data_IF_478102618353
#
_entry.id   IF_478102618353
#
_cell.length_a   1.000
_cell.length_b   1.000
_cell.length_c   1.000
_cell.angle_alpha   90.00
_cell.angle_beta   90.00
_cell.angle_gamma   90.00
#
_symmetry.space_group_name_H-M   'P 1'
#
loop_
_entity.id
_entity.type
_entity.pdbx_description
1 polymer ?
#
# COMPACT_ATOMS: atom_id res chain seq x y z
N UNK A 1 -21.33 6.37 30.44
CA UNK A 1 -20.78 5.23 29.20
C UNK A 1 -21.29 5.81 27.96
N UNK A 2 -22.50 5.80 27.66
CA UNK A 2 -23.24 5.69 26.53
C UNK A 2 -23.01 7.40 25.96
N UNK A 3 -22.79 8.66 26.80
CA UNK A 3 -22.77 10.02 26.08
C UNK A 3 -20.87 10.11 26.07
N UNK A 4 -20.31 9.85 26.72
CA UNK A 4 -18.59 9.41 26.32
C UNK A 4 -18.86 9.32 25.32
N UNK A 5 -18.87 8.04 25.06
CA UNK A 5 -18.97 7.20 23.93
C UNK A 5 -19.34 8.07 23.05
N UNK A 6 -20.55 8.76 22.58
CA UNK A 6 -21.08 9.82 21.60
C UNK A 6 -20.44 10.90 21.08
N UNK A 7 -19.39 11.15 22.42
CA UNK A 7 -18.81 12.60 21.97
C UNK A 7 -17.28 12.21 21.60
N UNK A 8 -17.02 10.91 21.49
CA UNK A 8 -15.69 10.14 20.97
C UNK A 8 -16.47 9.80 19.41
N UNK A 9 -17.70 9.70 19.42
CA UNK A 9 -17.78 9.23 17.89
C UNK A 9 -18.03 10.66 16.92
N UNK A 10 -19.07 11.63 17.65
CA UNK A 10 -18.36 13.00 17.45
C UNK A 10 -17.51 13.53 16.66
N UNK A 11 -16.11 13.24 17.62
CA UNK A 11 -14.56 13.86 17.34
C UNK A 11 -14.19 12.73 16.59
N UNK A 12 -14.39 11.83 16.27
CA UNK A 12 -14.02 10.77 15.04
C UNK A 12 -14.17 10.93 13.56
N UNK A 13 -15.56 11.66 13.69
CA UNK A 13 -16.80 12.01 12.35
C UNK A 13 -16.12 13.62 12.17
N UNK A 14 -15.79 14.01 13.13
CA UNK A 14 -15.65 15.60 12.55
C UNK A 14 -13.90 15.90 12.06
N UNK A 15 -13.14 14.89 12.53
CA UNK A 15 -11.89 14.74 12.13
C UNK A 15 -11.62 14.52 10.60
N UNK A 16 -11.38 15.10 9.98
CA UNK A 16 -11.13 15.03 8.62
C UNK A 16 -9.78 14.26 8.08
N UNK A 17 -9.01 14.25 8.65
CA UNK A 17 -8.29 13.21 8.79
C UNK A 17 -8.13 11.89 9.38
N UNK A 18 -9.80 11.41 9.74
CA UNK A 18 -9.70 10.16 10.70
C UNK A 18 -10.19 9.41 9.51
N UNK A 19 -10.38 7.87 9.67
CA UNK A 19 -10.36 6.20 9.21
C UNK A 19 -11.89 6.74 8.63
N UNK A 20 -12.70 7.27 9.19
CA UNK A 20 -14.14 7.11 8.88
C UNK A 20 -14.06 8.46 7.71
N UNK A 21 -12.95 9.50 7.44
CA UNK A 21 -13.70 10.18 6.63
C UNK A 21 -12.90 9.91 4.99
N UNK A 22 -11.23 9.51 5.46
CA UNK A 22 -10.72 9.07 4.20
C UNK A 22 -11.13 7.63 3.92
N UNK A 23 -11.65 6.71 4.44
CA UNK A 23 -11.71 5.31 3.96
C UNK A 23 -12.92 5.09 3.76
N UNK A 24 -14.26 5.43 4.65
CA UNK A 24 -15.30 5.39 4.62
C UNK A 24 -16.34 6.11 4.08
N UNK A 25 -15.93 7.09 4.05
CA UNK A 25 -16.65 8.31 3.14
C UNK A 25 -16.03 8.01 1.88
N UNK A 26 -14.70 7.63 1.04
CA UNK A 26 -14.29 7.23 -0.48
C UNK A 26 -14.72 5.72 -0.66
N UNK A 27 -16.36 5.96 -1.19
CA UNK A 27 -16.67 3.89 -1.66
C UNK A 27 -15.68 3.72 -2.35
N UNK A 28 -15.45 4.25 -3.41
CA UNK A 28 -15.30 3.64 -4.65
C UNK A 28 -14.34 2.82 -4.31
N UNK A 29 -13.03 3.78 -3.51
CA UNK A 29 -11.66 2.64 -3.91
C UNK A 29 -11.69 1.18 -2.59
N UNK A 30 -12.92 1.49 -1.38
CA UNK A 30 -13.40 0.81 -0.45
C UNK A 30 -13.49 -0.48 -1.15
N UNK A 31 -14.78 0.01 -2.16
CA UNK A 31 -15.51 -1.08 -3.43
C UNK A 31 -14.59 -2.09 -4.11
N UNK A 32 -13.70 -1.42 -4.67
CA UNK A 32 -12.61 -2.17 -5.15
C UNK A 32 -11.69 -2.86 -4.00
N UNK A 33 -11.37 -2.71 -3.27
CA UNK A 33 -10.70 -3.41 -2.20
C UNK A 33 -11.08 -4.44 -1.88
N UNK A 34 -12.83 -4.57 -1.50
CA UNK A 34 -13.92 -5.43 -1.13
C UNK A 34 -13.90 -6.66 -2.25
N UNK A 35 -14.52 -6.15 -3.24
CA UNK A 35 -14.05 -7.00 -5.23
C UNK A 35 -12.42 -7.76 -5.04
N UNK A 36 -11.58 -7.12 -4.95
CA UNK A 36 -10.04 -7.36 -5.44
C UNK A 36 -9.98 -8.79 -4.15
N UNK A 37 -9.88 -8.04 -3.35
CA UNK A 37 -9.25 -9.36 -2.22
C UNK A 37 -10.51 -11.00 -2.06
N UNK A 38 -12.29 -10.50 -2.50
CA UNK A 38 -12.98 -11.39 -2.67
C UNK A 38 -12.43 -12.21 -3.78
N UNK A 39 -12.13 -11.88 -5.10
CA UNK A 39 -11.71 -12.36 -5.97
C UNK A 39 -10.56 -13.36 -6.14
N UNK A 40 -9.50 -12.28 -5.00
CA UNK A 40 -8.13 -13.12 -4.49
C UNK A 40 -8.77 -14.43 -3.75
N UNK A 41 -9.64 -14.68 -2.67
CA UNK A 41 -10.19 -15.45 -1.90
C UNK A 41 -10.28 -16.67 -2.75
N UNK A 42 -11.55 -16.39 -3.69
CA UNK A 42 -12.10 -17.62 -4.45
C UNK A 42 -10.66 -18.06 -5.70
N UNK A 43 -10.17 -17.33 -6.17
CA UNK A 43 -8.72 -17.36 -6.89
C UNK A 43 -7.74 -19.08 -5.60
N UNK A 44 -7.40 -18.35 -4.31
CA UNK A 44 -7.03 -18.98 -3.38
C UNK A 44 -7.99 -20.87 -3.34
N UNK A 45 -8.94 -20.72 -3.30
CA UNK A 45 -9.96 -21.93 -2.92
C UNK A 45 -9.64 -22.46 -4.22
N UNK A 46 -10.22 -21.89 -5.74
CA UNK A 46 -9.52 -22.58 -6.53
C UNK A 46 -8.48 -23.60 -6.96
N UNK A 47 -7.53 -22.39 -6.54
CA UNK A 47 -5.95 -23.19 -6.87
C UNK A 47 -5.40 -24.30 -5.81
N UNK A 48 -6.48 -24.71 -4.62
CA UNK A 48 -6.20 -25.54 -3.63
C UNK A 48 -7.22 -26.53 -4.28
N UNK A 49 -8.31 -26.54 -4.45
CA UNK A 49 -8.80 -27.53 -4.95
C UNK A 49 -7.93 -28.47 -6.45
N UNK A 50 -7.80 -27.44 -7.16
CA UNK A 50 -6.82 -27.74 -8.55
C UNK A 50 -5.63 -28.43 -8.46
N UNK A 51 -5.43 -28.33 -7.17
CA UNK A 51 -3.47 -28.83 -6.92
C UNK A 51 -3.00 -27.32 -7.53
N UNK A 52 -2.69 -26.43 -7.49
CA UNK A 52 -2.27 -25.20 -8.60
C UNK A 52 -1.59 -24.42 -7.21
N UNK A 53 -2.39 -24.13 -5.73
CA UNK A 53 -1.83 -23.64 -5.04
C UNK A 53 -0.04 -24.30 -4.60
N UNK A 54 0.72 -23.36 -4.12
CA UNK A 54 2.29 -24.10 -4.02
C UNK A 54 2.37 -24.08 -3.00
N UNK A 55 3.85 -24.41 -2.92
CA UNK A 55 4.21 -25.01 -1.54
C UNK A 55 5.29 -23.89 -0.67
N UNK A 56 5.04 -22.74 -1.31
CA UNK A 56 5.65 -21.42 -0.32
C UNK A 56 4.85 -20.31 -0.96
N UNK A 57 4.66 -19.28 0.35
CA UNK A 57 3.76 -18.20 0.09
C UNK A 57 3.91 -17.50 -1.63
N UNK A 58 5.17 -16.96 -1.52
CA UNK A 58 5.72 -16.22 -2.25
C UNK A 58 4.87 -16.68 -4.08
N UNK A 59 4.19 -16.29 -4.81
CA UNK A 59 3.82 -16.26 -6.10
C UNK A 59 2.00 -16.81 -6.08
N UNK A 60 1.61 -17.09 -4.55
CA UNK A 60 0.50 -17.66 -4.61
C UNK A 60 -0.51 -16.82 -4.60
N UNK A 61 -1.89 -17.13 -4.96
CA UNK A 61 -3.02 -16.31 -5.18
C UNK A 61 -3.33 -15.50 -3.89
N UNK A 62 -2.99 -16.22 -2.65
CA UNK A 62 -2.85 -16.12 -1.20
C UNK A 62 -1.79 -14.41 -0.93
N UNK A 63 -1.30 -14.62 -1.35
CA UNK A 63 -0.14 -13.58 -1.78
C UNK A 63 -1.19 -12.63 -2.15
N UNK A 64 -1.13 -12.42 -2.89
CA UNK A 64 -2.21 -11.15 -4.04
C UNK A 64 -2.91 -10.68 -2.94
N UNK A 65 -3.87 -11.88 -2.35
CA UNK A 65 -4.72 -11.53 -1.10
C UNK A 65 -4.22 -10.48 -0.21
N UNK A 66 -3.46 -10.93 0.57
CA UNK A 66 -2.80 -10.01 1.87
C UNK A 66 -1.63 -9.10 1.45
N UNK A 67 -1.35 -8.68 -0.27
CA UNK A 67 -1.42 -7.78 -1.13
C UNK A 67 -1.74 -6.26 -0.83
N UNK A 68 -3.10 -7.43 -1.20
CA UNK A 68 -4.54 -6.26 -1.47
C UNK A 68 -4.96 -5.71 -0.03
N UNK A 69 -4.59 -6.47 0.99
CA UNK A 69 -4.80 -5.95 2.05
C UNK A 69 -3.50 -5.33 2.79
N UNK A 70 -2.69 -4.89 2.85
CA UNK A 70 -1.39 -4.73 2.86
C UNK A 70 -1.40 -3.21 2.41
N UNK A 71 -1.87 -2.91 0.57
CA UNK A 71 -1.73 -1.86 -0.01
C UNK A 71 -2.87 -0.96 -0.31
N UNK A 72 -3.57 -1.36 0.57
CA UNK A 72 -4.60 -0.06 1.63
C UNK A 72 -3.79 1.18 1.60
N UNK A 73 -2.52 0.84 1.91
CA UNK A 73 -1.77 2.40 2.07
C UNK A 73 -1.65 3.63 1.42
N UNK A 74 -2.47 3.32 -0.02
CA UNK A 74 -3.20 4.19 -1.24
C UNK A 74 -3.67 5.06 -0.48
N UNK A 75 -4.65 4.50 0.55
CA UNK A 75 -5.97 4.80 1.13
C UNK A 75 -5.70 5.70 2.27
N UNK A 76 -5.30 5.22 2.99
CA UNK A 76 -4.68 5.63 4.33
C UNK A 76 -2.92 6.22 4.15
N UNK A 77 -3.01 7.75 4.28
CA UNK A 77 -1.73 8.38 4.16
C UNK A 77 -0.85 7.46 5.58
N UNK A 78 0.17 7.43 5.60
CA UNK A 78 1.21 7.08 6.29
C UNK A 78 1.43 5.24 6.51
N UNK A 79 2.36 4.95 7.25
CA UNK A 79 2.38 3.41 7.27
C UNK A 79 1.59 2.43 8.18
N UNK A 80 0.63 3.31 8.87
CA UNK A 80 -0.23 2.56 9.92
C UNK A 80 -1.71 2.96 9.33
N UNK A 81 -2.65 1.95 9.46
CA UNK A 81 -3.95 1.75 9.09
C UNK A 81 -4.76 0.32 10.02
N UNK A 82 -6.19 1.10 10.04
CA UNK A 82 -6.97 0.16 11.06
C UNK A 82 -6.32 -1.72 10.04
N UNK A 83 -6.55 -2.13 8.90
CA UNK A 83 -6.61 -2.68 8.18
C UNK A 83 -5.23 -3.67 7.78
N UNK A 84 -4.15 -2.88 8.26
CA UNK A 84 -2.48 -2.82 8.31
C UNK A 84 -1.96 -3.88 8.98
N UNK A 85 -2.30 -5.49 8.78
CA UNK A 85 -1.99 -6.61 9.42
C UNK A 85 -1.07 -7.53 8.48
N UNK A 86 0.40 -7.88 9.13
CA UNK A 86 0.72 -9.38 8.00
C UNK A 86 0.65 -10.39 8.74
N UNK A 87 -0.73 -11.18 8.28
CA UNK A 87 -1.19 -12.22 9.23
C UNK A 87 0.42 -13.33 8.89
N UNK A 88 0.50 -13.97 9.97
CA UNK A 88 1.30 -14.68 9.97
C UNK A 88 1.04 -16.37 9.14
N UNK A 89 0.53 -16.34 7.87
CA UNK A 89 0.35 -16.95 6.83
C UNK A 89 1.58 -17.19 6.06
N UNK A 90 2.37 -17.09 6.46
CA UNK A 90 3.77 -17.18 5.74
C UNK A 90 4.40 -18.78 6.48
N UNK A 91 3.85 -19.35 6.97
CA UNK A 91 3.89 -20.57 8.31
C UNK A 91 4.25 -21.25 7.44
N UNK A 92 4.80 -22.79 7.31
CA UNK A 92 4.71 -23.64 6.85
C UNK A 92 3.88 -24.94 6.77
N UNK A 93 2.96 -24.61 7.97
CA UNK A 93 1.62 -25.58 8.22
C UNK A 93 0.48 -25.65 7.07
N UNK A 94 0.57 -24.65 6.41
CA UNK A 94 -0.25 -24.69 5.12
C UNK A 94 0.33 -24.93 3.90
N UNK A 95 1.22 -24.46 3.90
CA UNK A 95 2.68 -25.16 2.09
C UNK A 95 2.82 -26.33 2.24
N UNK A 96 3.89 -26.95 3.31
CA UNK A 96 4.17 -28.52 3.68
C UNK A 96 3.22 -29.41 4.01
N UNK A 97 2.05 -28.62 4.78
CA UNK A 97 0.69 -29.88 4.86
C UNK A 97 0.06 -29.68 4.19
N UNK A 98 -0.61 -31.08 3.19
CA UNK A 98 -1.33 -30.91 2.29
C UNK A 98 -3.15 -31.27 2.89
N UNK A 99 -3.33 -31.95 4.18
CA UNK A 99 -4.04 -31.88 4.90
C UNK A 99 -4.61 -30.58 4.97
N UNK A 100 -4.04 -29.53 6.15
CA UNK A 100 -3.84 -28.12 6.19
C UNK A 100 -4.37 -27.55 5.33
N UNK A 101 -3.73 -27.46 4.25
CA UNK A 101 -3.80 -26.53 2.80
C UNK A 101 -5.39 -26.65 2.95
N UNK A 102 -6.09 -28.26 2.33
CA UNK A 102 -7.22 -28.54 2.29
C UNK A 102 -8.32 -27.98 3.28
N UNK A 103 -7.79 -27.83 3.99
CA UNK A 103 -8.49 -27.48 5.56
C UNK A 103 -8.93 -26.28 5.09
N UNK A 104 -7.68 -25.25 5.16
CA UNK A 104 -7.68 -23.97 5.04
C UNK A 104 -8.37 -23.18 3.84
N UNK A 105 -8.55 -23.91 2.78
CA UNK A 105 -9.29 -24.25 1.04
C UNK A 105 -10.68 -23.98 1.81
N UNK A 106 -10.91 -25.43 2.76
CA UNK A 106 -12.45 -25.30 2.67
C UNK A 106 -13.08 -24.66 3.88
N UNK A 107 -12.48 -24.09 4.95
CA UNK A 107 -12.60 -22.57 5.61
C UNK A 107 -12.76 -21.50 4.83
N UNK A 108 -12.43 -21.12 4.24
CA UNK A 108 -12.60 -20.23 3.19
C UNK A 108 -13.26 -20.38 2.47
N UNK A 109 -14.22 -21.39 1.66
CA UNK A 109 -14.85 -21.43 0.80
C UNK A 109 -16.25 -21.59 1.45
N UNK A 110 -16.23 -22.47 2.87
CA UNK A 110 -17.36 -22.22 3.67
C UNK A 110 -17.52 -20.82 4.13
N UNK A 111 -16.91 -20.14 4.53
CA UNK A 111 -16.78 -18.33 4.98
C UNK A 111 -17.21 -17.53 4.06
N UNK A 112 -16.80 -17.60 2.52
CA UNK A 112 -17.33 -16.67 1.47
C UNK A 112 -19.02 -16.96 1.22
N UNK A 113 -19.43 -18.52 1.30
CA UNK A 113 -20.82 -18.73 0.97
C UNK A 113 -21.60 -18.66 2.35
N UNK A 114 -20.78 -18.47 3.57
CA UNK A 114 -21.88 -18.00 4.14
C UNK A 114 -23.13 -17.27 3.96
N UNK A 115 -24.57 -17.81 4.65
CA UNK A 115 -25.68 -16.78 4.41
C UNK A 115 -25.88 -15.89 5.72
N UNK A 116 -25.22 -16.48 7.68
CA UNK A 116 -25.66 -15.88 8.42
C UNK A 116 -24.32 -15.44 9.15
N UNK A 117 -24.13 -15.00 10.39
CA UNK A 117 -23.17 -14.61 11.34
C UNK A 117 -22.80 -15.96 11.91
N UNK A 118 -23.61 -16.97 11.99
CA UNK A 118 -23.56 -18.20 13.15
C UNK A 118 -22.84 -19.31 12.47
N UNK A 119 -22.83 -19.43 10.96
CA UNK A 119 -22.10 -20.19 10.00
C UNK A 119 -20.97 -19.58 9.77
N UNK A 120 -20.46 -18.62 9.88
CA UNK A 120 -18.52 -18.25 9.99
C UNK A 120 -18.33 -18.12 11.15
N UNK A 121 -18.86 -18.19 12.50
CA UNK A 121 -18.68 -18.13 13.69
C UNK A 121 -18.60 -19.64 13.99
N UNK A 122 -19.21 -20.79 13.43
CA UNK A 122 -18.93 -22.06 13.44
C UNK A 122 -17.63 -22.35 12.54
N UNK A 123 -17.27 -22.42 12.18
CA UNK A 123 -16.30 -22.52 10.88
C UNK A 123 -14.74 -22.07 11.76
N UNK A 124 -14.84 -20.59 12.00
CA UNK A 124 -13.87 -20.07 12.60
C UNK A 124 -13.68 -20.90 13.99
N UNK A 125 -14.85 -21.89 14.84
CA UNK A 125 -14.52 -22.92 15.99
C UNK A 125 -14.03 -24.11 15.14
N UNK A 126 -14.41 -24.48 14.25
CA UNK A 126 -13.83 -25.69 13.77
C UNK A 126 -12.49 -25.28 13.06
N UNK A 127 -12.19 -24.17 12.35
CA UNK A 127 -10.63 -24.23 12.00
C UNK A 127 -9.64 -24.21 13.29
N UNK A 128 -10.24 -23.21 15.02
CA UNK A 128 -9.65 -23.05 15.92
C UNK A 128 -9.08 -24.86 16.22
N UNK A 129 -10.08 -25.34 16.49
CA UNK A 129 -9.97 -27.01 16.57
C UNK A 129 -8.72 -28.02 15.93
N UNK A 130 -8.76 -27.57 14.89
CA UNK A 130 -7.66 -28.17 14.03
C UNK A 130 -5.91 -27.41 14.47
N UNK A 131 -5.82 -26.35 15.13
CA UNK A 131 -4.70 -25.99 15.72
C UNK A 131 -3.42 -25.86 14.89
N UNK A 132 -4.18 -25.48 13.51
CA UNK A 132 -3.05 -25.81 12.74
C UNK A 132 -2.02 -23.85 12.71
N UNK A 133 -1.09 -24.25 12.98
CA UNK A 133 -0.02 -23.02 13.02
C UNK A 133 0.25 -22.01 12.10
N UNK A 134 -0.32 -21.42 12.56
CA UNK A 134 -0.51 -19.22 11.55
C UNK A 134 -1.85 -19.33 11.26
N UNK A 135 -3.07 -20.05 11.45
CA UNK A 135 -4.32 -19.93 11.18
C UNK A 135 -5.09 -19.34 12.42
N UNK A 136 -4.54 -19.07 13.41
CA UNK A 136 -5.25 -17.87 14.76
C UNK A 136 -6.12 -16.53 13.87
N UNK A 137 -6.21 -16.02 14.77
CA UNK A 137 -7.37 -14.35 14.23
C UNK A 137 -6.58 -13.72 13.59
N UNK A 138 -4.96 -13.66 13.02
CA UNK A 138 -4.82 -13.13 11.94
C UNK A 138 -5.70 -13.16 10.93
N UNK A 139 -6.21 -14.19 10.67
CA UNK A 139 -7.23 -14.70 9.38
C UNK A 139 -8.13 -13.76 9.38
N UNK A 140 -9.06 -13.59 10.72
CA UNK A 140 -10.02 -12.37 10.76
C UNK A 140 -9.84 -11.37 9.61
N UNK A 141 -8.80 -10.59 9.53
CA UNK A 141 -8.68 -9.52 8.50
C UNK A 141 -8.86 -10.03 7.11
N UNK A 142 -8.99 -10.82 6.34
CA UNK A 142 -9.74 -11.50 5.25
C UNK A 142 -11.02 -11.62 5.69
N UNK A 143 -11.49 -12.29 7.19
CA UNK A 143 -12.66 -12.72 6.70
C UNK A 143 -13.44 -11.66 7.12
N UNK A 144 -13.15 -10.26 7.63
CA UNK A 144 -13.18 -9.20 7.57
C UNK A 144 -14.30 -8.44 6.28
N UNK A 145 -13.06 -8.83 5.28
CA UNK A 145 -13.20 -8.24 3.88
C UNK A 145 -14.45 -9.07 2.89
N UNK A 146 -14.54 -10.29 3.66
CA UNK A 146 -15.86 -11.24 3.26
C UNK A 146 -16.78 -10.70 3.88
N UNK A 147 -17.49 -10.71 5.09
CA UNK A 147 -18.15 -10.17 5.80
C UNK A 147 -18.04 -8.83 6.76
N UNK A 148 -18.24 -7.49 6.28
CA UNK A 148 -17.52 -6.37 6.84
C UNK A 148 -18.78 -6.18 7.93
N UNK A 149 -19.75 -6.47 8.21
CA UNK A 149 -21.33 -6.60 9.29
C UNK A 149 -21.18 -7.84 9.93
N UNK A 150 -20.11 -8.67 10.17
CA UNK A 150 -20.15 -9.57 11.00
C UNK A 150 -18.94 -9.67 11.91
N UNK A 151 -17.49 -9.40 11.24
CA UNK A 151 -16.42 -9.62 11.66
C UNK A 151 -15.51 -8.68 11.43
N UNK A 152 -15.48 -8.01 12.41
CA UNK A 152 -14.25 -6.85 12.62
C UNK A 152 -13.33 -6.96 12.58
N UNK A 153 -12.13 -6.13 11.46
CA UNK A 153 -10.90 -6.19 11.30
C UNK A 153 -9.94 -6.27 12.87
N UNK A 154 -9.03 -6.67 12.49
CA UNK A 154 -8.37 -6.61 14.42
C UNK A 154 -7.10 -6.31 13.84
N UNK A 155 -6.07 -5.88 14.59
CA UNK A 155 -4.61 -5.83 14.71
C UNK A 155 -3.99 -5.15 16.54
N UNK A 156 -3.05 -4.99 16.39
CA UNK A 156 -2.57 -4.68 17.95
C UNK A 156 -3.16 -3.48 18.60
N UNK A 157 -3.13 -1.97 17.67
CA UNK A 157 -3.34 -0.80 17.54
C UNK A 157 -4.97 -0.79 18.24
N UNK A 158 -5.87 -1.86 17.44
CA UNK A 158 -7.69 -2.33 17.76
C UNK A 158 -7.65 -2.80 19.14
N UNK A 159 -6.55 -3.62 19.42
CA UNK A 159 -6.91 -4.13 20.77
C UNK A 159 -6.39 -3.02 21.72
N UNK A 160 -5.62 -2.24 21.52
CA UNK A 160 -5.31 -1.34 22.41
C UNK A 160 -6.35 -0.23 22.95
N UNK A 161 -6.98 0.11 21.56
CA UNK A 161 -8.19 0.96 21.95
C UNK A 161 -9.18 0.51 22.68
N UNK A 162 -9.43 -1.05 22.54
CA UNK A 162 -10.79 -1.35 22.95
C UNK A 162 -10.52 -1.59 24.18
N UNK A 163 -8.96 -2.14 24.79
CA UNK A 163 -8.54 -2.44 26.63
C UNK A 163 -8.87 -0.99 26.59
N UNK A 164 -8.46 0.77 25.83
CA UNK A 164 -8.44 1.58 26.82
C UNK A 164 -9.91 2.27 26.98
N UNK A 165 -10.65 1.75 25.79
CA UNK A 165 -12.03 2.01 25.67
C UNK A 165 -13.48 1.38 26.96
N UNK A 166 -12.73 0.07 26.85
CA UNK A 166 -13.72 -0.73 28.02
C UNK A 166 -13.35 -1.28 29.07
N UNK A 167 -11.62 -0.57 29.49
CA UNK A 167 -10.89 -0.46 30.60
C UNK A 167 -10.70 -2.38 30.81
N UNK A 168 -10.73 -2.97 29.97
CA UNK A 168 -9.98 -4.34 29.77
C UNK A 168 -8.39 -4.61 29.47
N UNK A 169 -8.18 -5.58 29.57
CA UNK A 169 -6.57 -6.51 29.58
C UNK A 169 -6.69 -7.49 28.63
N UNK A 170 -7.35 -7.28 27.09
CA UNK A 170 -7.49 -8.86 26.29
C UNK A 170 -6.23 -8.33 25.29
N UNK A 171 -6.12 -9.46 25.37
CA UNK A 171 -4.86 -10.17 24.28
C UNK A 171 -5.18 -11.00 23.01
N UNK A 172 -4.60 -10.30 22.09
CA UNK A 172 -4.82 -11.07 20.93
C UNK A 172 -3.74 -12.72 20.94
N UNK A 173 -4.66 -13.63 21.27
CA UNK A 173 -3.69 -14.90 21.03
C UNK A 173 -4.56 -15.74 20.60
N UNK A 174 -5.68 -15.94 20.99
CA UNK A 174 -6.76 -16.97 20.33
C UNK A 174 -7.77 -16.74 19.91
N UNK A 175 -8.54 -17.66 19.03
CA UNK A 175 -9.76 -17.15 18.40
C UNK A 175 -10.87 -17.13 19.51
N UNK A 176 -10.89 -17.85 20.50
CA UNK A 176 -12.05 -17.90 21.57
C UNK A 176 -11.79 -16.08 22.07
N UNK A 177 -10.59 -15.76 22.15
CA UNK A 177 -10.65 -14.13 23.20
C UNK A 177 -10.67 -13.66 21.74
N UNK A 178 -10.81 -13.64 20.48
CA UNK A 178 -11.22 -12.70 19.39
C UNK A 178 -12.27 -12.97 19.55
N UNK A 179 -13.52 -13.66 19.67
CA UNK A 179 -14.80 -14.18 19.43
C UNK A 179 -15.37 -13.67 20.72
N UNK A 180 -14.66 -13.20 21.84
CA UNK A 180 -15.92 -12.53 23.30
C UNK A 180 -15.27 -11.00 23.02
N UNK A 181 -14.19 -10.31 22.16
CA UNK A 181 -13.89 -8.84 21.75
C UNK A 181 -14.99 -8.65 20.66
N UNK A 182 -14.89 -9.09 19.72
CA UNK A 182 -16.23 -9.41 18.73
C UNK A 182 -17.43 -9.17 19.34
N UNK A 183 -17.93 -9.87 20.40
CA UNK A 183 -19.17 -9.74 20.82
C UNK A 183 -19.33 -8.05 20.85
N UNK A 184 -18.16 -7.81 21.73
CA UNK A 184 -18.34 -6.22 22.57
C UNK A 184 -18.27 -5.68 21.56
N UNK A 185 -17.70 -5.60 20.57
CA UNK A 185 -17.23 -4.79 19.45
C UNK A 185 -19.25 -4.49 18.48
N UNK A 186 -19.58 -5.91 18.22
CA UNK A 186 -20.47 -6.22 17.64
C UNK A 186 -21.94 -5.12 17.98
N UNK A 187 -22.07 -5.64 19.93
CA UNK A 187 -23.24 -4.73 20.11
C UNK A 187 -23.04 -3.14 20.28
N UNK A 188 -21.84 -2.85 20.96
CA UNK A 188 -21.09 -1.53 20.78
C UNK A 188 -21.78 -0.99 19.03
N UNK A 189 -21.49 -1.54 18.30
CA UNK A 189 -21.39 -1.08 17.05
C UNK A 189 -23.05 -1.10 16.44
N UNK A 190 -23.96 -1.91 16.61
CA UNK A 190 -25.29 -2.29 16.53
C UNK A 190 -26.08 -1.06 17.31
N UNK A 191 -25.40 -0.69 18.61
CA UNK A 191 -25.84 0.71 19.17
C UNK A 191 -25.60 1.73 18.26
N UNK A 192 -24.51 2.37 17.44
CA UNK A 192 -24.23 3.27 16.68
C UNK A 192 -24.25 2.94 15.37
N UNK A 193 -24.85 2.24 14.93
CA UNK A 193 -24.69 2.08 13.69
C UNK A 193 -24.88 2.69 12.52
N UNK A 194 -26.27 3.18 13.06
CA UNK A 194 -26.94 4.93 12.39
C UNK A 194 -26.05 6.08 12.16
N UNK A 195 -25.57 6.03 13.57
CA UNK A 195 -23.93 7.23 12.96
C UNK A 195 -22.51 7.03 12.63
N UNK A 196 -22.50 5.62 12.56
CA UNK A 196 -21.15 5.08 12.52
C UNK A 196 -21.17 4.30 10.76
N UNK A 197 -21.78 2.81 10.82
CA UNK A 197 -21.62 2.11 10.07
C UNK A 197 -22.73 0.31 10.37
N UNK A 198 -23.23 0.20 9.42
CA UNK A 198 -23.49 -1.47 10.00
C UNK A 198 -21.64 -2.33 9.63
N UNK A 199 -21.34 -1.80 8.43
CA UNK A 199 -19.59 -1.88 8.88
C UNK A 199 -18.84 -2.16 10.30
N UNK A 200 -18.66 -3.02 10.56
CA UNK A 200 -17.61 -3.32 11.92
C UNK A 200 -16.16 -2.12 11.46
N UNK A 201 -15.77 -2.05 10.38
CA UNK A 201 -14.65 -1.44 9.97
C UNK A 201 -14.60 0.31 10.85
N UNK A 202 -15.77 0.63 10.26
CA UNK A 202 -15.86 2.03 10.75
C UNK A 202 -15.66 2.45 12.42
N UNK A 203 -15.97 1.03 13.33
CA UNK A 203 -16.18 0.97 14.88
C UNK A 203 -14.47 0.75 15.13
N UNK A 204 -14.04 0.08 13.97
CA UNK A 204 -12.65 -0.42 14.29
C UNK A 204 -11.48 0.18 14.16
N UNK A 205 -11.85 1.23 13.16
CA UNK A 205 -11.42 2.47 12.70
C UNK A 205 -10.91 3.34 13.81
N UNK A 206 -11.90 3.60 14.84
CA UNK A 206 -12.48 4.31 15.72
C UNK A 206 -11.41 3.97 16.68
N UNK A 207 -11.45 2.64 17.02
CA UNK A 207 -10.37 1.46 18.31
C UNK A 207 -9.28 1.69 18.00
N UNK A 208 -9.05 1.86 16.46
CA UNK A 208 -7.94 2.04 16.19
C UNK A 208 -6.96 3.46 16.20
N UNK A 209 -7.87 4.66 15.95
CA UNK A 209 -7.50 5.36 16.20
C UNK A 209 -7.05 6.20 17.84
N UNK A 210 -8.15 5.11 18.91
CA UNK A 210 -7.53 5.30 20.13
C UNK A 210 -6.44 4.61 20.78
N UNK A 211 -6.04 3.46 20.07
CA UNK A 211 -5.13 2.69 20.47
C UNK A 211 -3.38 2.92 19.55
N UNK A 212 -3.96 4.07 18.99
CA UNK A 212 -2.70 4.64 18.12
C UNK A 212 -2.62 6.07 18.36
N UNK A 213 -3.24 6.59 19.68
CA UNK A 213 -3.59 8.09 20.26
C UNK A 213 -3.82 9.15 19.40
N UNK A 214 -4.37 8.50 18.26
CA UNK A 214 -4.07 9.52 17.62
C UNK A 214 -5.77 10.52 17.61
N UNK A 215 -6.92 10.05 18.21
CA UNK A 215 -7.76 10.37 19.07
C UNK A 215 -7.63 10.23 20.32
N UNK A 216 -7.57 11.35 21.19
CA UNK A 216 -7.39 11.38 22.56
C UNK A 216 -8.93 12.01 23.08
N UNK A 217 -9.27 10.68 23.70
CA UNK A 217 -10.50 11.01 24.54
C UNK A 217 -10.33 12.05 25.58
N UNK A 218 -11.03 12.89 25.67
CA UNK A 218 -11.34 14.26 26.24
C UNK A 218 -10.15 14.26 27.23
N UNK A 219 -10.52 15.56 28.24
CA UNK A 219 -9.61 16.48 28.90
C UNK A 219 -9.76 14.86 30.36
N UNK A 220 -9.48 13.80 30.48
CA UNK A 220 -9.08 13.03 31.62
C UNK A 220 -8.52 13.82 32.32
N UNK A 221 -8.84 14.35 33.52
CA UNK A 221 -8.59 14.62 34.49
C UNK A 221 -7.58 13.42 35.44
N UNK A 222 -7.23 12.36 34.65
CA UNK A 222 -6.27 11.48 35.54
C UNK A 222 -4.85 11.22 34.48
N UNK A 223 -4.67 12.24 33.42
CA UNK A 223 -3.47 12.33 32.54
C UNK A 223 -2.51 12.91 33.70
N UNK A 224 -1.42 12.43 34.24
CA UNK A 224 -0.27 13.55 34.57
C UNK A 224 0.05 14.37 33.27
N UNK A 225 0.74 15.31 34.16
CA UNK A 225 1.24 16.74 33.37
C UNK A 225 2.27 15.82 32.45
N UNK A 226 3.38 15.05 32.43
CA UNK A 226 4.00 14.29 31.77
C UNK A 226 3.63 13.17 30.92
N UNK A 227 2.65 13.01 30.98
CA UNK A 227 1.79 12.14 29.76
C UNK A 227 0.96 12.81 28.99
N UNK A 228 0.73 14.10 29.31
CA UNK A 228 0.04 14.60 28.42
C UNK A 228 0.66 15.54 27.28
N UNK A 229 2.15 15.79 27.85
CA UNK A 229 3.50 16.48 27.32
C UNK A 229 3.47 15.66 26.36
N UNK A 230 3.54 13.51 26.80
CA UNK A 230 4.49 13.61 25.79
C UNK A 230 3.59 13.21 24.93
N UNK A 231 2.26 13.11 24.95
CA UNK A 231 0.88 12.69 23.98
C UNK A 231 1.09 13.91 23.01
N UNK A 232 1.17 15.22 23.00
CA UNK A 232 1.46 16.38 22.55
C UNK A 232 2.49 16.18 20.77
N UNK A 233 3.86 15.67 22.02
CA UNK A 233 5.09 15.30 21.26
C UNK A 233 5.10 14.67 20.29
N UNK A 234 4.10 13.47 20.43
CA UNK A 234 3.95 12.30 19.40
C UNK A 234 3.21 12.94 18.49
N UNK A 235 1.63 13.46 18.79
CA UNK A 235 1.19 14.08 17.63
C UNK A 235 2.09 15.24 16.80
N UNK A 236 2.49 15.92 17.70
CA UNK A 236 3.38 16.91 16.65
C UNK A 236 4.41 16.25 15.77
N UNK A 237 5.36 15.07 16.59
CA UNK A 237 6.11 14.07 15.12
C UNK A 237 5.10 13.96 14.33
N UNK A 238 4.18 13.85 14.60
CA UNK A 238 3.17 12.38 13.55
C UNK A 238 2.50 13.42 12.88
N UNK A 239 2.19 14.65 13.18
CA UNK A 239 1.79 15.40 12.39
C UNK A 239 3.13 16.39 11.47
N UNK A 240 4.23 16.31 11.55
CA UNK A 240 5.46 16.50 11.06
C UNK A 240 5.77 15.45 10.18
N UNK A 241 5.87 14.30 10.55
CA UNK A 241 5.94 12.97 9.56
C UNK A 241 4.74 13.10 8.29
N UNK A 242 3.98 13.21 8.37
CA UNK A 242 2.85 12.93 7.68
C UNK A 242 2.68 14.64 6.55
N UNK A 243 3.00 15.51 7.00
CA UNK A 243 3.36 16.62 6.54
C UNK A 243 4.48 16.56 5.38
N UNK A 244 5.65 15.83 6.09
CA UNK A 244 7.10 15.80 4.97
C UNK A 244 6.53 14.31 3.53
N UNK A 245 5.56 13.67 4.56
CA UNK A 245 5.27 12.55 3.03
C UNK A 245 4.44 13.01 2.10
N UNK A 246 3.44 13.59 2.43
CA UNK A 246 2.50 14.86 1.55
C UNK A 246 3.36 15.75 0.20
N UNK A 247 4.45 16.41 1.36
CA UNK A 247 5.41 17.27 0.64
C UNK A 247 6.41 16.16 -0.42
N UNK A 248 7.05 15.11 -0.20
CA UNK A 248 7.83 13.99 -0.58
C UNK A 248 6.72 13.69 -2.03
N UNK A 249 5.29 12.97 -1.87
CA UNK A 249 4.62 12.76 -2.57
C UNK A 249 3.93 13.93 -3.96
N UNK A 250 3.82 15.24 -3.18
CA UNK A 250 3.75 16.24 -4.27
C UNK A 250 5.18 16.66 -5.48
N UNK A 251 6.69 16.46 -4.51
CA UNK A 251 7.33 16.44 -5.32
C UNK A 251 8.23 15.36 -6.11
N UNK A 252 7.31 14.25 -5.76
CA UNK A 252 7.54 13.13 -6.66
C UNK A 252 6.74 12.99 -7.85
N UNK A 253 5.42 13.55 -7.86
CA UNK A 253 4.45 13.99 -9.04
C UNK A 253 4.93 15.34 -9.88
N UNK A 254 5.54 16.15 -9.24
CA UNK A 254 6.00 16.77 -10.06
C UNK A 254 7.18 16.93 -10.66
N UNK A 255 8.46 15.83 -10.32
CA UNK A 255 8.98 15.51 -11.20
C UNK A 255 8.48 14.47 -12.49
N UNK A 256 8.22 13.56 -12.29
CA UNK A 256 7.18 12.85 -12.87
C UNK A 256 6.44 13.40 -14.49
N UNK A 257 5.87 14.72 -13.47
CA UNK A 257 5.08 15.32 -14.40
C UNK A 257 6.11 16.32 -15.47
N UNK A 258 7.14 16.61 -15.11
CA UNK A 258 8.70 17.53 -15.93
C UNK A 258 9.08 16.64 -16.85
N UNK A 259 9.28 15.49 -16.65
CA UNK A 259 9.64 14.06 -16.92
C UNK A 259 8.63 13.74 -18.72
N UNK A 260 7.46 13.57 -17.96
CA UNK A 260 6.07 13.36 -18.92
C UNK A 260 6.10 14.64 -19.93
N UNK A 261 6.13 15.88 -19.45
CA UNK A 261 6.17 16.60 -20.56
C UNK A 261 7.74 17.14 -21.41
N UNK A 262 8.38 16.80 -20.97
CA UNK A 262 9.99 17.17 -21.61
C UNK A 262 9.49 15.94 -22.74
N UNK A 263 9.63 14.65 -22.68
CA UNK A 263 9.44 14.08 -24.17
C UNK A 263 8.38 13.87 -24.76
N UNK A 264 6.97 14.27 -23.92
CA UNK A 264 6.33 14.71 -25.11
C UNK A 264 6.49 16.18 -26.59
N UNK A 265 7.29 16.81 -25.16
CA UNK A 265 7.86 17.92 -25.94
C UNK A 265 8.67 17.57 -27.17
N UNK A 266 9.69 16.83 -26.69
CA UNK A 266 10.53 16.13 -28.08
C UNK A 266 9.80 15.11 -29.01
N UNK A 267 8.73 14.59 -28.47
CA UNK A 267 8.17 14.21 -29.85
C UNK A 267 7.77 12.56 -29.20
N UNK A 268 8.54 12.08 -28.30
CA UNK A 268 8.25 10.94 -27.53
C UNK A 268 6.59 10.63 -27.17
N UNK A 269 6.41 9.07 -27.39
CA UNK A 269 5.59 8.42 -26.95
C UNK A 269 5.91 8.03 -25.30
N UNK A 270 5.11 9.02 -24.39
CA UNK A 270 5.69 8.94 -23.35
C UNK A 270 4.39 8.25 -22.20
N UNK A 271 5.05 7.59 -21.17
CA UNK A 271 3.98 6.67 -19.95
C UNK A 271 4.30 7.15 -18.78
N UNK A 272 3.14 7.32 -17.43
CA UNK A 272 3.97 6.83 -16.45
C UNK A 272 3.68 5.89 -15.60
N UNK A 273 4.45 5.10 -14.55
CA UNK A 273 3.80 4.21 -13.70
C UNK A 273 2.49 4.08 -14.20
N UNK A 274 2.16 2.39 -14.19
CA UNK A 274 0.46 2.00 -14.18
C UNK A 274 -0.46 2.12 -12.57
N UNK A 275 0.49 2.74 -12.11
CA UNK A 275 -0.03 3.06 -10.01
C UNK A 275 -0.52 4.68 -10.35
N UNK A 276 0.86 5.24 -11.15
CA UNK A 276 0.91 6.61 -10.39
C UNK A 276 -0.44 7.85 -11.83
N UNK A 277 -0.68 7.02 -13.19
CA UNK A 277 -1.28 7.66 -13.95
C UNK A 277 -2.75 8.67 -13.78
N UNK A 278 -3.39 7.80 -12.73
CA UNK A 278 -4.21 9.03 -12.13
C UNK A 278 -3.98 10.13 -11.46
N UNK A 279 -2.65 10.39 -11.24
CA UNK A 279 -1.87 11.79 -10.55
C UNK A 279 -1.73 12.61 -11.54
N UNK A 280 -1.49 13.38 -10.80
CA UNK A 280 -0.85 15.05 -11.61
C UNK A 280 -0.34 16.06 -11.11
N UNK A 281 -0.02 16.86 -11.41
CA UNK A 281 0.83 18.33 -10.58
C UNK A 281 -0.03 19.30 -11.08
N UNK A 282 0.41 20.88 -10.33
CA UNK A 282 -0.29 21.64 -11.00
C UNK A 282 -1.68 21.69 -11.91
N UNK A 283 -3.07 21.18 -11.33
CA UNK A 283 -3.94 20.46 -12.18
C UNK A 283 -3.25 20.29 -13.41
N UNK A 284 -2.89 19.52 -13.74
CA UNK A 284 -2.49 19.09 -14.60
C UNK A 284 -2.03 16.93 -14.79
N UNK A 285 -3.34 16.56 -15.42
CA UNK A 285 -2.79 14.92 -14.92
C UNK A 285 -2.17 14.78 -16.09
N UNK A 286 -1.63 12.96 -15.21
CA UNK A 286 -0.49 12.40 -16.30
C UNK A 286 -1.35 12.16 -17.55
N UNK A 287 -2.74 12.04 -17.57
CA UNK A 287 -2.99 10.68 -18.47
C UNK A 287 -3.33 11.70 -19.92
N UNK A 288 -3.05 13.28 -19.81
CA UNK A 288 -3.20 14.03 -20.70
C UNK A 288 -1.97 14.67 -21.50
N UNK A 289 -1.28 14.04 -21.49
CA UNK A 289 -0.09 13.71 -22.15
C UNK A 289 0.79 12.32 -21.89
N UNK A 290 0.20 11.22 -21.61
CA UNK A 290 0.67 9.65 -21.79
C UNK A 290 -0.06 8.55 -22.34
N UNK A 291 0.38 7.54 -22.56
CA UNK A 291 -0.08 7.45 -23.81
C UNK A 291 -1.20 6.47 -23.12
N UNK A 292 -2.40 6.33 -23.31
CA UNK A 292 -3.46 5.66 -22.69
C UNK A 292 -3.12 4.05 -21.99
N UNK A 293 -2.54 3.35 -22.99
CA UNK A 293 -2.05 1.65 -23.16
C UNK A 293 -0.41 1.81 -22.90
N UNK A 294 -0.05 0.43 -21.92
CA UNK A 294 1.14 0.55 -22.04
C UNK A 294 1.95 -0.31 -23.84
N UNK A 295 2.69 0.27 -24.75
CA UNK A 295 2.83 -0.36 -25.52
C UNK A 295 3.35 -1.73 -25.03
N UNK A 296 3.16 -2.55 -26.39
CA UNK A 296 3.44 -4.10 -26.20
C UNK A 296 4.88 -4.45 -26.38
N UNK A 297 5.19 -4.79 -25.90
CA UNK A 297 6.94 -5.10 -25.39
C UNK A 297 6.91 -6.76 -25.58
N UNK A 298 7.81 -7.40 -26.14
CA UNK A 298 8.33 -8.40 -26.27
C UNK A 298 9.17 -9.17 -24.96
N UNK A 299 8.47 -8.75 -23.68
CA UNK A 299 9.11 -9.15 -22.31
C UNK A 299 8.50 -10.58 -21.69
N UNK A 300 9.38 -11.28 -20.94
CA UNK A 300 8.41 -11.97 -20.07
C UNK A 300 7.29 -11.18 -18.77
N UNK A 301 6.63 -12.13 -18.95
CA UNK A 301 5.62 -11.58 -17.73
C UNK A 301 5.45 -10.64 -16.84
N UNK A 302 6.80 -11.50 -16.34
CA UNK A 302 6.86 -10.96 -14.86
C UNK A 302 8.42 -9.73 -14.90
N UNK A 303 8.70 -9.50 -16.09
CA UNK A 303 9.67 -8.31 -16.40
C UNK A 303 8.72 -7.62 -16.90
N UNK A 304 7.68 -7.27 -17.63
CA UNK A 304 6.89 -6.63 -17.72
C UNK A 304 6.16 -5.69 -16.50
N UNK A 305 5.56 -6.85 -15.78
CA UNK A 305 4.91 -6.23 -14.76
C UNK A 305 5.97 -5.23 -13.69
N UNK A 306 7.03 -5.57 -13.55
CA UNK A 306 8.22 -4.63 -13.37
C UNK A 306 8.08 -3.31 -13.63
N UNK A 307 8.51 -3.53 -15.20
CA UNK A 307 8.82 -2.38 -15.90
C UNK A 307 7.56 -1.35 -15.81
N UNK A 308 6.19 -2.06 -16.08
CA UNK A 308 5.14 -1.32 -15.44
C UNK A 308 5.37 -0.59 -14.45
N UNK A 309 6.04 -0.42 -13.66
CA UNK A 309 5.78 0.60 -12.67
C UNK A 309 7.17 1.36 -12.42
N UNK A 310 8.04 1.29 -13.56
CA UNK A 310 9.21 2.80 -13.69
C UNK A 310 8.30 3.79 -13.91
N UNK A 311 8.92 4.98 -13.20
CA UNK A 311 8.15 6.01 -12.88
C UNK A 311 7.53 6.83 -13.82
N UNK A 312 8.60 6.38 -14.81
CA UNK A 312 8.66 7.45 -16.31
C UNK A 312 9.54 6.55 -17.29
N UNK A 313 8.50 6.40 -18.94
CA UNK A 313 9.44 5.72 -19.82
C UNK A 313 8.63 6.34 -20.81
N UNK A 314 9.91 6.67 -21.95
CA UNK A 314 10.02 7.44 -23.17
C UNK A 314 10.36 6.35 -24.04
N UNK A 315 9.13 6.21 -24.75
CA UNK A 315 9.56 5.27 -26.76
C UNK A 315 9.36 6.09 -27.72
N UNK A 316 9.80 5.74 -28.66
CA UNK A 316 10.30 5.88 -30.26
C UNK A 316 8.92 6.28 -30.65
N UNK A 317 8.19 7.25 -30.88
CA UNK A 317 6.83 7.59 -31.47
C UNK A 317 6.89 6.25 -31.95
N UNK A 318 5.22 5.65 -32.08
CA UNK A 318 4.42 4.61 -32.48
C UNK A 318 5.01 3.65 -32.32
N UNK A 319 6.24 2.90 -31.61
CA UNK A 319 7.37 2.22 -31.38
C UNK A 319 6.69 1.47 -29.66
N UNK A 320 7.22 0.62 -29.51
CA UNK A 320 7.23 0.13 -28.57
C UNK A 320 9.09 -0.28 -27.76
N UNK A 321 9.79 0.59 -28.68
CA UNK A 321 11.60 0.84 -28.61
C UNK A 321 11.59 1.95 -27.50
N UNK A 322 11.86 1.70 -26.38
CA UNK A 322 12.27 2.16 -24.86
C UNK A 322 13.74 3.12 -25.52
N UNK A 323 13.51 4.63 -25.51
CA UNK A 323 14.66 5.97 -26.02
C UNK A 323 15.27 5.80 -24.49
N UNK A 324 14.66 5.96 -22.97
CA UNK A 324 14.62 6.82 -21.57
C UNK A 324 13.82 5.85 -20.54
N UNK A 325 14.24 5.47 -19.19
CA UNK A 325 13.85 5.40 -18.75
C UNK A 325 13.81 6.20 -17.65
N UNK A 326 13.08 6.46 -16.10
CA UNK A 326 13.52 7.00 -15.45
C UNK A 326 12.85 6.78 -13.88
N UNK A 327 13.31 6.47 -13.11
CA UNK A 327 12.78 6.31 -11.84
C UNK A 327 13.20 7.63 -10.78
N UNK A 328 12.54 7.96 -10.34
CA UNK A 328 12.07 9.47 -9.45
C UNK A 328 12.12 9.46 -7.85
N UNK A 329 13.40 8.84 -7.15
CA UNK A 329 13.45 8.29 -6.09
C UNK A 329 12.76 9.76 -4.93
N UNK A 330 11.86 8.96 -4.05
CA UNK A 330 11.84 9.64 -2.67
C UNK A 330 12.49 9.68 -1.72
N UNK A 331 12.83 9.77 -0.48
CA UNK A 331 13.33 9.88 0.77
C UNK A 331 14.07 8.55 1.23
N UNK A 332 13.50 7.66 0.94
CA UNK A 332 13.46 6.72 1.60
C UNK A 332 14.30 5.09 0.76
N UNK A 333 14.15 5.14 -0.54
CA UNK A 333 14.57 3.60 -1.12
C UNK A 333 15.39 3.98 -2.29
N UNK A 334 16.74 3.93 -3.03
CA UNK A 334 17.24 4.16 -4.39
C UNK A 334 17.33 2.90 -4.80
N UNK A 335 17.61 2.03 -3.74
CA UNK A 335 17.85 0.66 -4.33
C UNK A 335 16.94 -0.09 -5.33
N UNK A 336 15.66 0.31 -4.76
CA UNK A 336 14.35 -0.35 -6.21
C UNK A 336 14.68 0.11 -7.00
N UNK A 337 14.43 1.31 -7.51
CA UNK A 337 15.01 2.05 -8.52
C UNK A 337 15.55 1.50 -9.55
N UNK A 338 16.94 1.38 -9.03
CA UNK A 338 18.24 0.83 -9.67
C UNK A 338 18.19 -0.76 -10.08
N UNK A 339 16.75 -1.36 -9.15
CA UNK A 339 16.96 -2.64 -9.55
C UNK A 339 15.58 -2.82 -10.71
N UNK A 340 14.88 -1.93 -10.94
CA UNK A 340 13.73 -1.98 -11.87
C UNK A 340 14.20 -1.52 -13.46
N UNK A 341 14.98 -0.26 -13.13
CA UNK A 341 15.77 -0.25 -13.94
C UNK A 341 17.05 -1.06 -14.97
N UNK A 342 17.48 -1.88 -13.79
CA UNK A 342 18.17 -3.01 -14.32
C UNK A 342 17.75 -3.85 -14.89
N UNK A 343 16.39 -4.46 -14.66
CA UNK A 343 15.61 -5.51 -15.00
C UNK A 343 15.21 -5.47 -16.16
N UNK A 344 15.01 -3.90 -16.92
CA UNK A 344 14.48 -3.19 -17.79
C UNK A 344 15.77 -3.25 -18.83
N UNK A 345 17.10 -2.84 -18.88
CA UNK A 345 18.22 -3.09 -19.34
C UNK A 345 18.52 -4.29 -19.82
N UNK A 346 18.74 -5.40 -18.82
CA UNK A 346 19.11 -6.75 -18.71
C UNK A 346 18.13 -6.94 -19.67
N UNK A 347 16.74 -6.98 -19.81
CA UNK A 347 15.38 -8.04 -20.78
C UNK A 347 15.67 -6.68 -22.06
N UNK A 348 16.15 -5.97 -22.36
CA UNK A 348 16.11 -5.53 -24.11
C UNK A 348 17.16 -5.86 -24.77
N UNK A 349 17.11 -6.26 -25.58
CA UNK A 349 17.89 -6.94 -26.61
C UNK A 349 18.84 -5.49 -27.75
N UNK A 350 18.39 -4.35 -27.21
CA UNK A 350 19.09 -3.39 -27.86
C UNK A 350 19.27 -2.43 -26.43
N UNK A 351 20.83 -2.50 -26.31
CA UNK A 351 21.13 -1.28 -25.27
C UNK A 351 21.65 0.18 -25.49
N UNK A 352 20.01 0.68 -26.28
CA UNK A 352 20.61 1.96 -26.94
C UNK A 352 19.45 2.80 -25.47
N UNK A 353 19.02 2.47 -24.99
CA UNK A 353 18.19 3.22 -23.97
C UNK A 353 19.00 3.96 -22.88
N UNK A 354 18.49 5.09 -22.42
CA UNK A 354 19.38 5.81 -21.09
C UNK A 354 18.60 5.90 -19.71
N UNK A 355 19.57 5.37 -18.66
CA UNK A 355 18.61 5.05 -17.50
C UNK A 355 18.88 6.11 -16.79
N UNK A 356 17.90 6.58 -15.91
CA UNK A 356 18.15 7.54 -15.18
C UNK A 356 17.72 7.81 -13.87
N UNK A 357 18.52 8.12 -12.90
CA UNK A 357 17.73 7.93 -11.51
C UNK A 357 17.36 9.57 -11.30
N UNK A 358 16.08 10.30 -10.78
CA UNK A 358 16.02 11.66 -10.52
C UNK A 358 15.63 12.06 -9.53
N UNK A 359 16.38 12.27 -8.32
CA UNK A 359 16.56 12.56 -6.81
C UNK A 359 16.41 13.73 -6.46
N UNK A 360 15.93 13.69 -5.09
CA UNK A 360 16.36 15.33 -4.49
C UNK A 360 17.63 15.09 -3.78
N UNK A 361 18.46 16.66 -4.02
CA UNK A 361 19.41 16.93 -3.94
C UNK A 361 20.36 16.99 -3.27
N UNK A 362 19.76 17.01 -1.99
CA UNK A 362 19.84 16.27 -0.78
C UNK A 362 20.76 14.18 -0.56
N UNK A 363 20.41 14.02 -1.33
CA UNK A 363 20.54 12.32 -1.37
C UNK A 363 21.48 12.18 -2.74
N UNK A 364 22.17 13.21 -3.54
CA UNK A 364 23.45 13.07 -4.56
C UNK A 364 24.06 12.06 -3.85
N UNK A 365 25.06 12.33 -2.80
CA UNK A 365 26.01 11.44 -2.41
C UNK A 365 25.90 10.06 -2.19
N UNK A 366 24.03 9.59 -1.59
CA UNK A 366 23.61 8.47 -1.43
C UNK A 366 23.60 7.72 -2.87
N UNK A 367 23.09 8.24 -3.73
CA UNK A 367 23.25 7.95 -5.51
C UNK A 367 24.08 7.47 -5.97
N UNK A 368 25.09 8.59 -5.68
CA UNK A 368 26.65 8.30 -5.80
C UNK A 368 26.96 7.02 -5.45
N UNK A 369 27.30 6.86 -4.28
CA UNK A 369 27.84 5.65 -3.04
C UNK A 369 26.98 4.38 -3.67
N UNK A 370 25.62 4.31 -4.37
CA UNK A 370 24.95 3.21 -4.88
C UNK A 370 25.35 2.82 -6.40
N UNK A 371 25.24 4.15 -7.11
CA UNK A 371 25.81 3.25 -8.32
C UNK A 371 26.93 3.20 -8.96
N UNK A 372 28.50 3.49 -7.85
CA UNK A 372 29.65 3.35 -7.70
C UNK A 372 30.10 2.06 -6.55
N UNK A 373 28.67 1.13 -6.46
CA UNK A 373 28.79 -0.63 -6.31
C UNK A 373 29.27 -1.46 -7.21
N UNK A 374 30.32 -2.43 -6.76
CA UNK A 374 30.81 -3.08 -8.32
C UNK A 374 29.80 -3.98 -8.81
N UNK A 375 28.49 -4.47 -7.77
CA UNK A 375 27.78 -5.26 -8.50
C UNK A 375 26.52 -4.46 -9.47
N UNK A 376 26.70 -2.92 -9.58
CA UNK A 376 26.15 -2.58 -10.44
C UNK A 376 27.00 -1.62 -12.05
N UNK A 377 28.10 -1.60 -11.34
CA UNK A 377 29.34 -1.09 -12.49
C UNK A 377 29.87 -2.53 -13.66
N UNK A 378 29.35 -3.86 -12.89
CA UNK A 378 29.86 -4.74 -13.38
C UNK A 378 28.74 -5.14 -14.12
N UNK A 379 27.86 -4.58 -14.16
CA UNK A 379 26.83 -4.86 -15.28
C UNK A 379 26.88 -4.03 -16.74
N UNK A 380 27.90 -3.46 -16.69
CA UNK A 380 27.83 -2.52 -18.32
C UNK A 380 27.19 -2.18 -18.76
N UNK A 381 25.81 -1.21 -17.34
CA UNK A 381 24.92 -0.51 -18.03
C UNK A 381 25.55 1.11 -17.26
N UNK A 382 24.84 2.00 -18.08
CA UNK A 382 25.25 3.45 -18.06
C UNK A 382 24.17 4.01 -17.60
N UNK A 383 24.26 3.90 -16.16
CA UNK A 383 23.08 4.70 -15.72
C UNK A 383 23.30 6.04 -15.07
N UNK A 384 23.19 7.15 -15.47
CA UNK A 384 22.60 8.76 -14.81
C UNK A 384 22.13 9.02 -13.75
N UNK A 385 22.28 9.66 -13.35
CA UNK A 385 21.49 10.50 -12.40
C UNK A 385 21.11 12.52 -12.48
N UNK A 386 20.00 12.56 -12.22
CA UNK A 386 19.43 14.16 -12.12
C UNK A 386 18.82 14.25 -10.98
N UNK A 387 19.35 15.51 -10.36
CA UNK A 387 18.80 16.02 -9.29
C UNK A 387 17.39 17.23 -9.64
N UNK A 388 16.89 16.80 -8.76
CA UNK A 388 15.73 17.57 -8.92
C UNK A 388 15.70 18.85 -9.11
N UNK A 389 16.69 19.61 -8.30
CA UNK A 389 16.61 21.09 -8.87
C UNK A 389 17.34 21.49 -10.26
N UNK A 390 17.74 20.52 -11.06
CA UNK A 390 18.28 20.72 -12.04
C UNK A 390 17.25 20.36 -13.05
N UNK A 391 16.89 19.39 -12.63
CA UNK A 391 15.38 18.91 -13.53
C UNK A 391 14.06 20.73 -13.55
N UNK A 392 13.75 20.97 -12.23
CA UNK A 392 13.09 21.95 -12.26
C UNK A 392 13.29 23.25 -12.99
N UNK A 393 14.66 23.46 -13.00
CA UNK A 393 15.03 24.52 -13.37
C UNK A 393 15.58 24.78 -14.77
N UNK A 394 15.46 23.73 -15.26
CA UNK A 394 15.67 24.07 -17.01
C UNK A 394 15.06 22.67 -17.32
N UNK A 395 13.64 22.39 -17.55
CA UNK A 395 12.86 21.39 -17.73
C UNK A 395 11.77 22.69 -18.84
N UNK A 396 11.48 23.72 -18.74
CA UNK A 396 11.02 24.26 -19.89
C UNK A 396 12.01 24.82 -21.30
N UNK A 397 13.22 25.10 -20.58
CA UNK A 397 13.98 25.17 -21.57
C UNK A 397 14.58 24.04 -22.33
N UNK A 398 14.77 22.70 -21.54
CA UNK A 398 14.79 21.12 -22.30
C UNK A 398 13.36 21.15 -23.37
N UNK A 399 11.87 21.52 -22.99
CA UNK A 399 11.25 20.90 -23.91
C UNK A 399 11.36 22.21 -24.71
N UNK A 400 11.53 23.56 -24.94
CA UNK A 400 11.57 24.56 -25.97
C UNK A 400 12.86 24.35 -26.88
N UNK A 401 13.79 24.00 -26.42
CA UNK A 401 14.80 23.98 -27.47
C UNK A 401 15.59 22.99 -27.53
N UNK A 402 15.42 21.69 -26.64
CA UNK A 402 15.79 20.22 -27.22
C UNK A 402 15.14 20.04 -28.55
N UNK A 403 16.48 19.06 -29.08
CA UNK A 403 15.75 18.38 -30.36
C UNK A 403 15.61 17.06 -30.01
N UNK A 404 16.28 16.40 -29.17
CA UNK A 404 16.50 14.82 -28.97
C UNK A 404 15.76 14.67 -27.65
N UNK A 405 15.82 12.74 -27.41
CA UNK A 405 16.36 12.90 -25.28
C UNK A 405 18.26 12.95 -24.76
N UNK A 406 18.57 13.27 -26.04
CA UNK A 406 20.47 13.48 -25.67
C UNK A 406 20.17 14.98 -25.14
N UNK A 407 19.59 15.61 -24.95
CA UNK A 407 19.43 16.74 -24.35
C UNK A 407 19.17 17.09 -23.09
N UNK A 408 18.62 15.82 -22.18
CA UNK A 408 19.07 15.19 -20.97
C UNK A 408 20.17 14.95 -20.74
N UNK A 409 21.31 14.79 -21.07
CA UNK A 409 22.69 14.52 -20.68
C UNK A 409 22.98 16.14 -20.74
N UNK A 410 22.64 17.15 -20.95
CA UNK A 410 23.43 18.69 -20.21
C UNK A 410 22.95 18.72 -19.05
N UNK A 411 21.59 18.10 -18.14
CA UNK A 411 21.52 18.42 -16.37
C UNK A 411 21.56 16.77 -15.99
N UNK A 412 21.82 15.76 -16.94
CA UNK A 412 22.31 14.29 -16.32
C UNK A 412 24.36 14.74 -15.42
N UNK A 413 24.21 13.57 -14.12
CA UNK A 413 25.33 13.55 -13.96
C UNK A 413 26.00 12.18 -13.99
N UNK A 414 26.93 11.74 -14.02
CA UNK A 414 27.80 10.24 -13.95
C UNK A 414 28.34 10.50 -12.47
N UNK A 415 28.15 9.00 -12.01
CA UNK A 415 28.70 8.51 -10.99
C UNK A 415 30.38 8.15 -11.34
N UNK A 416 30.92 9.06 -11.08
CA UNK A 416 32.93 8.55 -11.17
C UNK A 416 33.52 7.76 -10.16
#
# INVERSE_FOLDING_TARGET
>A
MSEHLQSIIDQYKNDQESVYNTWFINNEERLKAFRSIRRGVLQVIDDIKTKRFGNDFKGTSLEFVLSCITEQKQVFEGASHPFYWKPKLRIPDIYENQANKIAFGQFLENCIHAKNEEQVIKEIEKLDALKIKGLGPAVASILYFLHPTWIPPFNTAIINGFNYLFKDKKKLGSWSEYLKIREVIMDTNRKHCNELSLDTGAFAGLLFEIGTQKLLLGKDEYLSETERNRLEKLIEKRHKEKSTETADEQLHNEMQYHLLKIGHSLGYDVIAASNDRSKGWAGNKFSFISLADFPQMDLDKEVLNTVKLIDVLWFQKATSKVIAAFEVEKSTSIYSGILRLTDLSCSLNNKEEVLYLVVPDQREKDVIMQLTRPSIRQGNMEMKYICFSDLRQHCDALCKFGDDHAIMQKIARTAI
#
